data_IF_050270711073
#
_entry.id   IF_050270711073
#
_cell.length_a   1.000
_cell.length_b   1.000
_cell.length_c   1.000
_cell.angle_alpha   90.00
_cell.angle_beta   90.00
_cell.angle_gamma   90.00
#
_symmetry.space_group_name_H-M   'P 1'
#
loop_
_entity.id
_entity.type
_entity.pdbx_description
1 polymer ?
#
# COMPACT_ATOMS: atom_id res chain seq x y z
N UNK A 1 -38.36 28.38 -65.34
CA UNK A 1 -37.27 29.27 -65.16
C UNK A 1 -37.55 29.97 -63.66
N UNK A 2 -36.49 29.81 -62.94
CA UNK A 2 -36.10 30.24 -61.43
C UNK A 2 -34.50 29.31 -61.44
N UNK A 3 -33.54 30.13 -61.47
CA UNK A 3 -32.13 29.78 -61.45
C UNK A 3 -30.99 30.49 -61.60
N UNK A 4 -31.16 31.83 -62.07
CA UNK A 4 -30.16 32.88 -62.23
C UNK A 4 -29.86 34.01 -61.01
N UNK A 5 -30.84 33.94 -60.82
CA UNK A 5 -31.33 35.07 -59.21
C UNK A 5 -31.00 34.27 -58.40
N UNK A 6 -31.28 32.76 -57.86
CA UNK A 6 -30.88 31.83 -56.83
C UNK A 6 -29.53 31.78 -56.15
N UNK A 7 -28.35 31.97 -57.51
CA UNK A 7 -27.03 31.57 -57.41
C UNK A 7 -26.53 32.94 -57.30
N UNK A 8 -26.82 34.00 -57.68
CA UNK A 8 -26.22 35.25 -57.44
C UNK A 8 -26.93 35.62 -56.20
N UNK A 9 -27.73 35.26 -55.56
CA UNK A 9 -27.83 35.74 -54.26
C UNK A 9 -27.07 34.90 -53.65
N UNK A 10 -27.37 33.47 -53.80
CA UNK A 10 -26.22 32.92 -53.11
C UNK A 10 -24.57 32.87 -52.71
N UNK A 11 -24.12 33.91 -53.74
CA UNK A 11 -22.83 33.92 -53.99
C UNK A 11 -22.46 34.73 -53.40
N UNK A 12 -23.22 35.82 -53.06
CA UNK A 12 -23.39 37.28 -52.56
C UNK A 12 -23.75 37.04 -50.76
N UNK A 13 -24.22 35.92 -50.64
CA UNK A 13 -24.54 35.80 -49.28
C UNK A 13 -23.43 34.73 -49.05
N UNK A 14 -23.13 33.87 -49.20
CA UNK A 14 -21.51 33.24 -49.16
C UNK A 14 -20.46 33.99 -48.88
N UNK A 15 -20.24 35.10 -49.53
CA UNK A 15 -18.80 35.88 -50.12
C UNK A 15 -19.04 37.22 -48.36
N UNK A 16 -20.51 37.26 -48.12
CA UNK A 16 -20.82 38.16 -46.94
C UNK A 16 -20.26 37.20 -45.49
N UNK A 17 -21.05 36.21 -45.55
CA UNK A 17 -20.81 35.41 -44.82
C UNK A 17 -18.99 35.36 -44.28
N UNK A 18 -18.15 34.73 -45.25
CA UNK A 18 -16.91 34.02 -45.12
C UNK A 18 -16.00 36.01 -45.04
N UNK A 19 -16.77 36.56 -44.99
CA UNK A 19 -16.26 38.27 -44.84
C UNK A 19 -16.13 38.24 -43.18
N UNK A 20 -17.13 38.23 -42.62
CA UNK A 20 -17.32 38.10 -40.97
C UNK A 20 -16.99 36.99 -40.13
N UNK A 21 -16.38 35.51 -40.75
CA UNK A 21 -15.62 34.98 -40.07
C UNK A 21 -14.62 35.13 -39.97
N UNK A 22 -13.94 35.66 -41.44
CA UNK A 22 -12.54 36.17 -41.32
C UNK A 22 -12.09 37.37 -40.29
N UNK A 23 -13.36 37.86 -39.97
CA UNK A 23 -13.20 39.07 -39.52
C UNK A 23 -13.05 39.03 -38.34
N UNK A 24 -14.00 37.96 -37.68
CA UNK A 24 -14.14 37.60 -36.44
C UNK A 24 -12.40 36.60 -36.30
N UNK A 25 -11.86 36.34 -37.36
CA UNK A 25 -10.58 35.01 -37.18
C UNK A 25 -9.40 36.09 -37.47
N UNK A 26 -9.34 37.03 -37.98
CA UNK A 26 -8.86 38.47 -37.48
C UNK A 26 -8.73 38.95 -36.25
N UNK A 27 -9.40 38.82 -35.55
CA UNK A 27 -9.39 39.36 -34.14
C UNK A 27 -9.50 38.95 -33.32
N UNK A 28 -10.10 37.37 -33.52
CA UNK A 28 -10.28 36.32 -32.10
C UNK A 28 -8.90 35.13 -32.23
N UNK A 29 -8.79 35.13 -33.53
CA UNK A 29 -7.83 33.65 -34.39
C UNK A 29 -6.96 33.78 -33.33
N UNK A 30 -5.74 34.86 -32.97
CA UNK A 30 -4.82 35.02 -32.30
C UNK A 30 -4.99 34.27 -30.81
N UNK A 31 -6.46 34.81 -29.91
CA UNK A 31 -6.38 34.26 -28.65
C UNK A 31 -6.45 32.77 -28.89
N UNK A 32 -7.33 32.44 -29.75
CA UNK A 32 -7.40 30.87 -30.18
C UNK A 32 -6.48 29.87 -30.10
N UNK A 33 -5.45 30.44 -30.88
CA UNK A 33 -4.81 29.91 -31.30
C UNK A 33 -3.52 29.86 -30.20
N UNK A 34 -3.43 30.61 -29.22
CA UNK A 34 -3.23 31.04 -27.97
C UNK A 34 -3.42 30.08 -26.89
N UNK A 35 -4.36 29.65 -26.35
CA UNK A 35 -5.27 28.58 -25.23
C UNK A 35 -5.02 27.45 -26.38
N UNK A 36 -5.40 27.23 -27.51
CA UNK A 36 -4.75 25.96 -28.04
C UNK A 36 -3.53 25.18 -27.76
N UNK A 37 -2.56 26.44 -28.55
CA UNK A 37 -0.95 25.89 -27.95
C UNK A 37 -0.83 25.90 -26.40
N UNK A 38 -1.22 26.73 -24.86
CA UNK A 38 -1.34 26.80 -23.60
C UNK A 38 -2.03 25.55 -23.30
N UNK A 39 -3.07 24.61 -24.00
CA UNK A 39 -3.36 23.27 -23.56
C UNK A 39 -3.13 21.97 -23.99
N UNK A 40 -1.67 22.39 -25.15
CA UNK A 40 -0.74 21.43 -25.64
C UNK A 40 0.11 21.20 -24.97
N UNK A 41 0.73 22.65 -24.69
CA UNK A 41 2.12 22.44 -23.60
C UNK A 41 1.52 21.90 -22.32
N UNK A 42 0.50 22.42 -21.35
CA UNK A 42 -0.01 21.81 -20.11
C UNK A 42 -0.02 20.41 -19.89
N UNK A 43 -0.44 19.41 -21.35
CA UNK A 43 -0.63 18.42 -22.07
C UNK A 43 0.83 17.34 -21.71
N UNK A 44 1.32 18.15 -23.01
CA UNK A 44 2.71 17.64 -22.96
C UNK A 44 3.42 17.95 -21.93
N UNK A 45 3.48 18.83 -20.99
CA UNK A 45 4.16 18.53 -20.12
C UNK A 45 3.16 17.58 -18.79
N UNK A 46 2.36 17.44 -18.96
CA UNK A 46 1.48 16.57 -18.09
C UNK A 46 1.70 14.67 -18.43
N UNK A 47 1.99 14.61 -19.72
CA UNK A 47 2.34 13.80 -20.23
C UNK A 47 3.63 13.02 -20.05
N UNK A 48 4.38 14.01 -20.34
CA UNK A 48 5.89 13.14 -20.16
C UNK A 48 6.22 13.53 -18.57
N UNK A 49 5.72 14.02 -17.65
CA UNK A 49 5.63 13.69 -16.36
C UNK A 49 5.52 12.19 -15.94
N UNK A 50 4.28 11.90 -16.36
CA UNK A 50 3.60 10.58 -16.13
C UNK A 50 4.75 9.86 -16.52
N UNK A 51 5.20 9.82 -18.22
CA UNK A 51 5.74 8.85 -18.45
C UNK A 51 6.79 8.57 -17.91
N UNK A 52 7.42 9.59 -17.07
CA UNK A 52 8.96 9.41 -16.36
C UNK A 52 8.46 8.74 -15.13
N UNK A 53 7.25 8.80 -14.59
CA UNK A 53 7.07 8.53 -12.95
C UNK A 53 6.57 7.20 -13.11
N UNK A 54 5.54 7.27 -14.65
CA UNK A 54 5.36 5.55 -14.95
C UNK A 54 6.83 4.67 -15.09
N UNK A 55 7.34 5.22 -15.57
CA UNK A 55 8.98 4.61 -16.16
C UNK A 55 9.50 4.40 -14.38
N UNK A 56 9.59 4.81 -14.00
CA UNK A 56 10.39 4.46 -12.68
C UNK A 56 9.47 3.37 -11.36
N UNK A 57 7.78 3.52 -11.83
CA UNK A 57 7.02 2.86 -10.86
C UNK A 57 7.47 1.36 -11.41
N UNK A 58 7.79 1.19 -13.00
CA UNK A 58 7.69 -0.08 -13.77
C UNK A 58 8.87 -1.14 -13.02
N UNK A 59 10.16 0.21 -13.35
CA UNK A 59 11.53 -0.12 -12.65
C UNK A 59 11.51 -0.83 -11.24
N UNK A 60 10.94 -0.21 -10.50
CA UNK A 60 10.27 -1.16 -8.88
C UNK A 60 9.91 -2.16 -8.67
N UNK A 61 8.70 -2.03 -9.29
CA UNK A 61 8.32 -3.54 -10.29
C UNK A 61 9.14 -4.59 -10.71
N UNK A 62 10.03 -4.43 -11.75
CA UNK A 62 11.01 -5.09 -11.97
C UNK A 62 11.55 -5.58 -10.83
N UNK A 63 12.22 -5.02 -9.44
CA UNK A 63 13.19 -4.53 -9.08
C UNK A 63 12.29 -5.56 -7.71
N UNK A 64 11.42 -5.63 -7.28
CA UNK A 64 10.69 -6.15 -6.22
C UNK A 64 10.21 -7.43 -6.94
N UNK A 65 10.07 -7.65 -7.94
CA UNK A 65 9.88 -9.35 -8.57
C UNK A 65 11.32 -9.98 -8.85
N UNK A 66 12.25 -9.00 -8.81
CA UNK A 66 13.44 -9.93 -8.87
C UNK A 66 13.84 -10.50 -7.66
N UNK A 67 14.10 -9.42 -6.47
CA UNK A 67 13.94 -9.53 -5.10
C UNK A 67 13.44 -11.30 -5.02
N UNK A 68 12.13 -10.60 -5.14
CA UNK A 68 11.30 -11.65 -4.93
C UNK A 68 11.84 -13.66 -5.50
N UNK A 69 12.30 -13.26 -6.49
CA UNK A 69 12.92 -14.21 -7.18
C UNK A 69 13.84 -15.31 -6.94
N UNK A 70 14.86 -14.10 -6.35
CA UNK A 70 16.23 -14.38 -5.86
C UNK A 70 15.77 -15.11 -4.20
N UNK A 71 15.04 -14.56 -3.30
CA UNK A 71 14.58 -15.50 -2.37
C UNK A 71 13.75 -16.67 -2.75
N UNK A 72 12.90 -17.20 -3.45
CA UNK A 72 12.19 -18.14 -3.89
C UNK A 72 13.82 -19.26 -4.72
N UNK A 73 14.65 -18.18 -4.86
CA UNK A 73 15.81 -19.04 -5.63
C UNK A 73 16.97 -19.59 -4.66
N UNK A 74 16.86 -19.23 -3.11
CA UNK A 74 17.44 -19.89 -2.52
C UNK A 74 18.52 -18.64 -1.64
N UNK A 75 18.38 -17.33 -2.21
CA UNK A 75 19.57 -16.66 -2.23
C UNK A 75 19.06 -15.68 -1.71
N UNK A 76 18.40 -15.46 -0.18
CA UNK A 76 18.05 -14.32 0.73
C UNK A 76 18.44 -13.52 0.99
N UNK A 77 20.09 -13.65 0.79
CA UNK A 77 21.08 -12.15 1.10
C UNK A 77 20.59 -11.46 -0.20
N UNK A 78 21.17 -11.66 -1.40
CA UNK A 78 20.76 -11.10 -2.16
C UNK A 78 19.58 -10.33 -2.76
N UNK A 79 18.03 -11.15 -2.23
CA UNK A 79 16.49 -10.59 -2.47
C UNK A 79 16.67 -9.30 -1.32
N UNK A 80 17.07 -9.38 -0.15
CA UNK A 80 17.44 -8.52 1.16
C UNK A 80 18.32 -7.58 0.75
N UNK A 81 19.41 -7.68 -0.32
CA UNK A 81 20.18 -6.16 -0.83
C UNK A 81 19.10 -5.42 -1.90
N UNK A 82 18.09 -6.42 -2.45
CA UNK A 82 17.47 -5.57 -3.50
C UNK A 82 16.58 -4.94 -3.01
N UNK A 83 15.93 -5.54 -1.98
CA UNK A 83 15.12 -4.77 -1.02
C UNK A 83 15.24 -3.88 -0.46
N UNK A 84 16.24 -3.78 0.45
CA UNK A 84 16.90 -2.78 1.07
C UNK A 84 16.87 -1.47 0.05
N UNK A 85 17.73 -1.71 -1.06
CA UNK A 85 17.31 -0.86 -2.17
C UNK A 85 16.59 -0.03 -2.40
N UNK A 86 15.03 -0.59 -2.73
CA UNK A 86 13.85 -0.20 -2.96
C UNK A 86 13.07 0.16 -1.81
N UNK A 87 13.72 -0.01 -0.08
CA UNK A 87 13.25 0.62 0.91
C UNK A 87 14.18 2.27 0.39
N UNK A 88 14.89 2.19 0.21
CA UNK A 88 15.88 3.83 0.21
C UNK A 88 15.28 4.66 -0.55
N UNK A 89 15.51 4.03 -2.29
CA UNK A 89 15.09 4.74 -3.29
C UNK A 89 14.08 4.66 -4.38
N UNK A 90 12.83 3.50 -3.80
CA UNK A 90 11.70 3.20 -4.73
C UNK A 90 10.90 4.37 -4.25
N UNK A 91 10.12 4.56 -5.01
CA UNK A 91 9.00 5.55 -5.35
C UNK A 91 7.63 4.61 -4.73
N UNK A 92 6.33 6.00 -4.67
CA UNK A 92 5.14 5.59 -3.94
C UNK A 92 5.23 4.31 -2.74
N UNK A 93 4.44 2.95 -3.12
CA UNK A 93 4.42 1.63 -1.67
C UNK A 93 5.16 1.06 -2.02
N UNK A 94 6.33 1.02 -2.93
CA UNK A 94 7.50 0.11 -3.30
C UNK A 94 8.08 -0.17 -1.97
N UNK A 95 8.80 1.20 -1.31
CA UNK A 95 9.37 1.47 -0.51
C UNK A 95 8.78 0.42 0.77
N UNK A 96 7.66 0.52 1.09
CA UNK A 96 7.08 -0.13 2.41
C UNK A 96 6.46 -1.56 1.63
N UNK A 97 6.20 -1.93 0.98
CA UNK A 97 6.50 -3.41 0.37
C UNK A 97 7.57 -4.20 0.64
N UNK A 98 8.12 -3.20 0.32
CA UNK A 98 10.13 -3.98 0.09
C UNK A 98 10.81 -4.22 1.32
N UNK A 99 10.48 -3.10 2.38
CA UNK A 99 10.35 -3.03 3.92
C UNK A 99 9.72 -4.17 4.18
N UNK A 100 8.55 -4.91 4.32
CA UNK A 100 7.79 -6.02 4.53
C UNK A 100 8.66 -7.04 4.28
N UNK A 101 8.69 -7.30 2.86
CA UNK A 101 9.28 -8.23 2.57
C UNK A 101 10.85 -8.85 2.78
N UNK A 102 11.63 -7.47 3.01
CA UNK A 102 13.21 -7.79 3.18
C UNK A 102 13.30 -8.07 5.09
N UNK A 103 12.05 -7.35 5.39
CA UNK A 103 11.92 -7.42 7.10
C UNK A 103 11.75 -9.14 7.88
N UNK A 104 10.89 -9.86 6.77
CA UNK A 104 10.90 -11.51 6.51
C UNK A 104 11.67 -11.93 6.35
N UNK A 105 12.59 -11.84 5.24
CA UNK A 105 13.73 -12.37 4.98
C UNK A 105 14.57 -12.37 6.39
N UNK A 106 14.55 -11.17 6.76
CA UNK A 106 15.60 -11.24 7.86
C UNK A 106 15.11 -12.19 8.87
N UNK A 107 13.99 -12.43 9.09
CA UNK A 107 13.13 -12.82 10.40
C UNK A 107 13.26 -14.05 9.90
N UNK A 108 12.80 -14.95 9.06
CA UNK A 108 13.58 -16.31 8.22
C UNK A 108 14.79 -16.68 8.58
N UNK A 109 15.94 -16.01 8.25
CA UNK A 109 17.56 -16.10 8.51
C UNK A 109 17.68 -16.13 9.94
N UNK A 110 16.82 -15.97 10.80
CA UNK A 110 17.40 -15.74 12.50
C UNK A 110 17.41 -14.31 12.91
N UNK A 111 17.83 -13.47 11.73
CA UNK A 111 18.22 -11.77 11.91
C UNK A 111 17.31 -11.39 13.07
N UNK A 112 15.94 -12.06 13.99
CA UNK A 112 15.73 -11.06 14.37
C UNK A 112 15.18 -9.63 15.59
N UNK A 113 16.54 -9.33 15.25
CA UNK A 113 16.13 -7.88 16.35
C UNK A 113 16.25 -6.60 14.79
N UNK A 114 17.19 -7.66 13.60
CA UNK A 114 17.00 -6.43 12.41
C UNK A 114 15.66 -6.71 12.18
N UNK A 115 15.08 -7.37 11.77
CA UNK A 115 13.62 -7.58 11.15
C UNK A 115 12.59 -6.62 12.31
N UNK A 116 12.58 -7.07 13.28
CA UNK A 116 12.21 -5.87 14.42
C UNK A 116 12.10 -4.26 14.44
N UNK A 117 13.44 -4.37 13.98
CA UNK A 117 13.92 -2.20 13.95
C UNK A 117 13.05 -2.53 12.62
N UNK A 118 13.05 -2.90 11.36
CA UNK A 118 12.69 -2.81 10.28
C UNK A 118 11.24 -2.54 10.25
N UNK A 119 10.22 -3.41 11.00
CA UNK A 119 8.94 -3.60 11.02
C UNK A 119 8.53 -2.33 12.23
N UNK A 120 9.42 -2.05 12.90
CA UNK A 120 9.01 -0.58 13.74
C UNK A 120 9.33 0.71 13.00
N UNK A 121 10.14 0.36 11.76
CA UNK A 121 10.18 1.15 10.94
C UNK A 121 9.71 1.66 10.48
N UNK A 122 8.56 0.54 9.62
CA UNK A 122 8.00 0.79 8.83
C UNK A 122 6.16 1.05 9.59
N UNK A 123 6.23 0.99 10.74
CA UNK A 123 4.97 1.27 11.75
C UNK A 123 4.87 2.44 12.00
N UNK A 124 6.17 3.06 11.39
CA UNK A 124 6.59 4.89 11.59
C UNK A 124 6.26 5.87 9.96
N UNK A 125 5.90 4.52 8.73
CA UNK A 125 5.93 5.09 7.76
C UNK A 125 4.54 6.30 7.63
N UNK A 126 4.38 6.97 6.68
CA UNK A 126 2.89 7.31 6.48
C UNK A 126 2.08 6.94 5.51
N UNK A 127 1.87 5.98 6.17
CA UNK A 127 0.89 4.75 5.16
C UNK A 127 -0.09 4.80 5.99
N UNK A 128 -1.42 4.32 5.55
CA UNK A 128 -3.16 3.95 5.64
C UNK A 128 -2.32 3.11 7.52
N UNK A 129 -3.15 3.52 7.97
CA UNK A 129 -3.09 3.52 9.72
C UNK A 129 -3.20 1.09 9.56
N UNK A 130 -3.91 0.69 8.85
CA UNK A 130 -3.94 -0.04 8.77
C UNK A 130 -2.77 -1.04 8.44
N UNK A 131 -1.75 -0.75 7.55
CA UNK A 131 -0.80 -1.07 7.21
C UNK A 131 0.95 -0.76 8.05
N UNK A 132 0.61 0.28 9.12
CA UNK A 132 1.35 0.97 10.23
C UNK A 132 0.97 -0.36 11.32
N UNK A 133 -0.05 -0.10 11.46
CA UNK A 133 -0.76 -1.58 12.74
C UNK A 133 -0.36 -3.16 12.02
N UNK A 134 -0.61 -3.49 11.01
CA UNK A 134 0.40 -5.08 10.85
C UNK A 134 2.06 -4.89 10.60
N UNK A 135 2.51 -3.97 10.38
CA UNK A 135 4.10 -4.19 10.46
C UNK A 135 4.13 -4.13 12.09
N UNK A 136 3.92 -3.57 13.02
CA UNK A 136 3.84 -3.67 14.41
C UNK A 136 3.54 -4.80 14.94
N UNK A 137 1.71 -5.20 14.21
CA UNK A 137 1.67 -6.84 14.45
C UNK A 137 2.99 -7.96 14.41
N UNK A 138 3.56 -7.87 12.93
CA UNK A 138 4.74 -8.27 12.82
C UNK A 138 5.83 -8.46 13.59
N UNK A 139 6.17 -7.19 14.27
CA UNK A 139 7.14 -7.29 15.51
C UNK A 139 6.72 -7.94 16.84
N UNK A 140 5.51 -7.88 17.16
CA UNK A 140 4.58 -8.35 17.97
C UNK A 140 5.20 -10.00 18.10
N UNK A 141 4.73 -10.41 16.60
CA UNK A 141 4.82 -11.86 16.76
C UNK A 141 5.83 -12.50 16.65
N UNK A 142 7.23 -11.06 16.19
CA UNK A 142 8.58 -12.03 16.21
C UNK A 142 8.98 -12.16 17.75
N UNK A 143 8.37 -10.75 18.72
CA UNK A 143 8.90 -11.12 19.75
C UNK A 143 8.39 -11.73 21.13
N UNK A 144 6.94 -12.32 20.94
CA UNK A 144 6.01 -12.79 22.00
C UNK A 144 6.79 -14.28 22.59
N UNK A 145 7.52 -14.86 21.70
CA UNK A 145 8.07 -15.83 21.96
C UNK A 145 9.39 -15.61 22.55
N UNK A 146 10.50 -14.82 22.47
CA UNK A 146 11.73 -14.80 22.76
C UNK A 146 12.15 -13.39 23.77
N UNK A 147 11.50 -12.21 23.39
CA UNK A 147 11.80 -11.15 23.89
C UNK A 147 10.92 -10.29 25.03
N UNK A 148 10.87 -9.01 25.40
CA UNK A 148 10.90 -8.57 27.06
C UNK A 148 9.49 -8.56 27.31
N UNK A 149 8.64 -9.44 28.07
CA UNK A 149 7.62 -9.90 28.31
C UNK A 149 6.75 -8.34 28.40
N UNK A 150 7.52 -7.21 29.38
CA UNK A 150 6.72 -5.90 29.39
C UNK A 150 6.80 -4.86 27.96
N UNK A 151 7.82 -4.88 27.10
CA UNK A 151 7.54 -4.28 26.16
C UNK A 151 6.73 -4.83 24.98
N UNK A 152 6.73 -6.25 24.65
CA UNK A 152 5.53 -7.07 24.12
C UNK A 152 3.94 -6.91 24.67
N UNK A 153 4.35 -7.12 25.52
CA UNK A 153 2.34 -6.61 26.09
C UNK A 153 2.13 -4.91 25.93
N UNK A 154 3.37 -3.61 25.85
CA UNK A 154 2.91 -2.81 25.65
C UNK A 154 2.38 -2.40 24.26
N UNK A 155 3.26 -3.52 23.28
CA UNK A 155 2.99 -2.90 21.40
C UNK A 155 1.73 -3.87 21.52
N UNK A 156 1.35 -4.77 22.06
CA UNK A 156 0.06 -5.80 21.84
C UNK A 156 -1.16 -4.46 22.48
N UNK A 157 -1.09 -3.96 23.63
CA UNK A 157 -2.20 -3.18 23.49
C UNK A 157 -2.59 -2.29 22.89
N UNK A 158 -1.38 -1.60 22.19
CA UNK A 158 -1.89 -0.67 21.03
C UNK A 158 -2.62 -1.12 20.03
N UNK A 159 -2.50 -2.10 20.02
CA UNK A 159 -2.79 -2.96 18.68
C UNK A 159 -4.51 -3.66 19.15
N UNK A 160 -4.96 -3.34 20.28
CA UNK A 160 -6.43 -4.13 20.83
C UNK A 160 -7.39 -2.96 20.23
N UNK A 161 -7.09 -1.78 20.08
CA UNK A 161 -8.40 -0.94 19.45
C UNK A 161 -7.97 -0.90 17.63
N UNK A 162 -7.16 -1.29 17.12
CA UNK A 162 -6.56 -1.54 15.39
C UNK A 162 -7.76 -2.70 14.97
N UNK A 163 -7.87 -2.39 13.45
CA UNK A 163 -8.38 -3.23 12.76
C UNK A 163 -7.17 -5.02 12.85
N UNK A 164 -6.70 -4.88 13.68
CA UNK A 164 -6.09 -6.57 13.98
C UNK A 164 -6.30 -7.06 15.52
N UNK A 165 -7.35 -6.50 16.02
CA UNK A 165 -7.21 -6.69 17.33
C UNK A 165 -7.55 -7.81 17.68
N UNK A 166 -7.91 -9.06 17.04
CA UNK A 166 -8.30 -10.62 16.87
C UNK A 166 -6.98 -10.92 17.15
N UNK A 167 -5.72 -10.95 16.14
CA UNK A 167 -4.58 -11.26 16.33
C UNK A 167 -3.66 -10.66 17.36
N UNK A 168 -4.19 -9.52 17.75
CA UNK A 168 -3.27 -8.86 18.34
C UNK A 168 -3.48 -9.48 20.04
N UNK A 169 -5.16 -9.99 20.74
CA UNK A 169 -5.82 -10.74 21.25
C UNK A 169 -4.87 -12.31 21.47
N UNK A 170 -4.80 -12.23 20.55
CA UNK A 170 -4.12 -13.77 20.59
C UNK A 170 -2.45 -14.15 20.94
N UNK A 171 -1.66 -12.91 20.37
CA UNK A 171 -0.74 -13.03 20.77
C UNK A 171 -0.62 -12.36 22.44
N UNK A 172 -1.82 -11.86 22.76
CA UNK A 172 -1.83 -11.92 24.68
C UNK A 172 -1.70 -13.20 24.83
N UNK A 173 -2.49 -13.38 24.52
CA UNK A 173 -2.74 -15.00 25.00
C UNK A 173 -1.57 -15.98 24.87
N UNK A 174 -0.84 -16.18 23.81
CA UNK A 174 0.12 -16.78 23.75
C UNK A 174 1.62 -16.14 24.73
N UNK A 175 1.32 -14.60 24.80
CA UNK A 175 2.57 -14.05 25.81
C UNK A 175 1.99 -14.39 27.56
N UNK A 176 0.92 -14.69 27.73
CA UNK A 176 0.18 -14.86 29.29
C UNK A 176 0.55 -16.57 29.31
N UNK A 177 0.60 -17.51 28.43
CA UNK A 177 0.91 -18.92 28.40
C UNK A 177 2.40 -18.93 28.68
N UNK A 178 3.12 -18.01 28.16
CA UNK A 178 4.60 -18.26 28.24
C UNK A 178 5.22 -17.87 29.60
N UNK A 179 4.23 -17.14 29.95
CA UNK A 179 4.58 -16.14 31.69
C UNK A 179 3.83 -17.75 32.43
N UNK A 180 3.05 -18.39 32.23
CA UNK A 180 2.94 -19.46 32.80
C UNK A 180 1.35 -19.09 33.65
N UNK A 181 0.74 -18.13 33.16
CA UNK A 181 -0.61 -17.97 33.80
C UNK A 181 -1.57 -18.41 32.44
N UNK A 182 -2.12 -19.87 32.94
CA UNK A 182 -2.78 -20.71 31.65
C UNK A 182 -4.20 -20.16 31.92
N UNK A 183 -4.96 -19.35 33.15
CA UNK A 183 -6.14 -18.78 33.43
C UNK A 183 -6.61 -17.36 32.92
N UNK A 184 -5.10 -16.99 33.04
CA UNK A 184 -5.39 -15.61 32.06
C UNK A 184 -5.44 -16.12 30.30
N UNK A 185 -4.23 -16.59 30.18
CA UNK A 185 -4.86 -17.39 28.59
C UNK A 185 -5.67 -17.89 28.16
N UNK A 186 -6.30 -19.26 29.07
CA UNK A 186 -7.31 -19.61 28.60
C UNK A 186 -8.74 -18.32 28.42
N UNK A 187 -8.78 -16.86 29.50
CA UNK A 187 -10.00 -16.40 29.38
C UNK A 187 -9.93 -15.39 28.45
N UNK A 188 -8.33 -15.28 27.50
CA UNK A 188 -8.09 -14.45 26.41
C UNK A 188 -8.59 -15.18 25.18
N UNK A 189 -8.26 -16.02 25.41
CA UNK A 189 -8.54 -17.15 23.93
C UNK A 189 -10.29 -17.49 23.86
N UNK A 190 -10.41 -17.82 25.12
CA UNK A 190 -12.18 -17.88 25.44
C UNK A 190 -12.74 -16.71 24.75
N UNK A 191 -12.01 -15.36 24.83
CA UNK A 191 -13.05 -13.98 24.69
C UNK A 191 -12.73 -14.13 22.95
N UNK A 192 -12.00 -14.32 21.95
CA UNK A 192 -11.93 -14.90 20.61
C UNK A 192 -12.66 -15.66 20.07
N UNK A 193 -12.59 -16.86 20.68
CA UNK A 193 -13.86 -17.87 20.70
C UNK A 193 -15.05 -17.30 20.70
N UNK A 194 -15.59 -16.70 21.65
CA UNK A 194 -16.50 -15.88 21.85
C UNK A 194 -17.31 -14.87 20.98
N UNK A 195 -16.16 -14.27 20.43
CA UNK A 195 -16.28 -12.88 19.42
C UNK A 195 -16.68 -13.85 18.49
N UNK A 196 -18.45 -13.05 18.08
CA UNK A 196 -19.11 -13.50 16.38
C UNK A 196 -18.08 -12.87 15.57
N UNK A 197 -17.26 -11.87 15.84
CA UNK A 197 -16.79 -10.49 14.63
C UNK A 197 -15.41 -11.52 14.32
N UNK A 198 -14.89 -12.52 15.04
CA UNK A 198 -13.64 -12.97 14.81
C UNK A 198 -13.30 -14.01 13.34
N UNK A 199 -12.63 -13.90 12.67
CA UNK A 199 -12.76 -14.81 11.67
C UNK A 199 -12.43 -16.02 11.83
N UNK A 200 -13.67 -17.23 11.15
CA UNK A 200 -13.24 -18.27 11.39
C UNK A 200 -12.25 -19.50 11.49
N UNK A 201 -10.66 -18.85 10.47
CA UNK A 201 -9.83 -19.58 11.04
C UNK A 201 -9.14 -19.17 12.64
N UNK A 202 -8.96 -17.79 12.72
CA UNK A 202 -8.63 -17.42 13.61
C UNK A 202 -9.21 -18.07 14.85
N UNK A 203 -10.47 -18.07 15.27
CA UNK A 203 -11.11 -18.84 16.05
C UNK A 203 -10.86 -20.12 16.42
N UNK A 204 -10.70 -21.07 14.90
CA UNK A 204 -10.21 -22.58 15.33
C UNK A 204 -8.99 -22.54 16.17
N UNK A 205 -7.93 -21.29 15.51
CA UNK A 205 -6.55 -21.78 16.39
C UNK A 205 -6.75 -21.49 17.62
N UNK A 206 -7.31 -20.38 17.68
CA UNK A 206 -7.72 -19.91 19.44
C UNK A 206 -8.60 -20.85 19.91
N UNK A 207 -9.52 -21.79 19.67
CA UNK A 207 -10.34 -23.10 20.39
C UNK A 207 -9.42 -23.95 20.67
N UNK A 208 -7.76 -24.66 19.53
CA UNK A 208 -7.17 -25.52 20.02
C UNK A 208 -6.08 -24.73 20.93
N UNK A 209 -5.66 -23.42 21.15
CA UNK A 209 -5.15 -22.44 22.20
C UNK A 209 -5.74 -22.72 23.41
N UNK A 210 -6.96 -22.96 23.60
CA UNK A 210 -7.99 -22.66 24.88
C UNK A 210 -7.79 -24.08 25.16
N UNK A 211 -7.88 -25.14 24.82
CA UNK A 211 -7.34 -26.30 25.02
C UNK A 211 -6.35 -26.91 25.62
N UNK A 212 -5.00 -26.12 24.94
CA UNK A 212 -3.54 -26.05 25.83
C UNK A 212 -3.64 -25.68 26.91
N UNK A 213 -4.50 -24.34 26.60
CA UNK A 213 -4.55 -23.97 28.36
C UNK A 213 -5.16 -24.15 29.06
N UNK A 214 -6.00 -25.34 29.09
CA UNK A 214 -6.61 -26.33 30.02
C UNK A 214 -8.80 -25.67 30.25
N UNK A 215 -8.58 -24.80 29.39
CA UNK A 215 -9.54 -24.38 29.32
C UNK A 215 -10.42 -25.85 28.89
N UNK A 216 -12.13 -25.62 28.71
CA UNK A 216 -12.93 -26.31 27.91
C UNK A 216 -13.69 -25.59 27.05
N UNK A 217 -14.15 -26.34 25.79
CA UNK A 217 -14.77 -25.45 24.72
C UNK A 217 -16.37 -25.60 24.78
#
# INVERSE_FOLDING_TARGET
MADTGDQLLREVEEDLQREQWLRLWKTYGRYVVSVVTLVIVIVAGYTGYKEYSESQLADDGFMFWQADREALLGNPDNAAAIFDGLVKDGDEGYPYLAGLREAQILANGGNLDEAVALYDTLAGMSVDQRYRDLAALYAVILLVDGGDPANVSSRIGALLDSAWRHSALEMRGLLELRAGDTEAAAATFAEIVTDLNTPTTLRNRAAELLVIAGGAL
#
